data_IF_081678336265
#
_entry.id   IF_081678336265
#
_cell.length_a   1.000
_cell.length_b   1.000
_cell.length_c   1.000
_cell.angle_alpha   90.00
_cell.angle_beta   90.00
_cell.angle_gamma   90.00
#
_symmetry.space_group_name_H-M   'P 1'
#
loop_
_entity.id
_entity.type
_entity.pdbx_description
1 polymer ?
#
# COMPACT_ATOMS: atom_id res chain seq x y z
N UNK A 1 -13.54 26.37 -5.18
CA UNK A 1 -14.74 26.84 -5.67
C UNK A 1 -14.86 27.16 -6.69
N UNK A 2 -16.04 27.25 -7.89
CA UNK A 2 -16.03 28.65 -8.91
C UNK A 2 -16.20 29.71 -8.43
N UNK A 3 -15.19 30.22 -8.30
CA UNK A 3 -15.37 31.33 -7.37
C UNK A 3 -15.88 32.46 -8.23
N UNK A 4 -16.80 33.14 -7.76
CA UNK A 4 -18.02 34.22 -8.01
C UNK A 4 -19.57 33.36 -8.84
N UNK A 5 -19.38 32.50 -8.61
CA UNK A 5 -21.01 32.02 -9.12
C UNK A 5 -21.94 30.81 -8.40
N UNK A 6 -23.43 31.57 -8.52
CA UNK A 6 -24.20 30.85 -7.66
C UNK A 6 -24.82 29.62 -8.19
N UNK A 7 -25.54 28.47 -7.29
CA UNK A 7 -25.91 27.16 -8.09
C UNK A 7 -26.78 27.38 -8.98
N UNK A 8 -27.83 28.35 -9.14
CA UNK A 8 -28.55 28.52 -10.14
C UNK A 8 -28.12 29.00 -11.63
N UNK A 9 -26.90 29.30 -11.19
CA UNK A 9 -26.34 30.04 -12.71
C UNK A 9 -25.03 28.81 -13.10
N UNK A 10 -25.12 28.26 -12.57
CA UNK A 10 -24.13 26.71 -12.94
C UNK A 10 -25.21 25.69 -13.07
N UNK A 11 -26.11 25.33 -12.40
CA UNK A 11 -27.26 24.56 -13.17
C UNK A 11 -28.05 24.75 -14.60
N UNK A 12 -28.26 26.27 -14.93
CA UNK A 12 -28.53 26.83 -16.10
C UNK A 12 -27.19 26.18 -16.96
N UNK A 13 -25.82 26.40 -17.21
CA UNK A 13 -24.39 26.17 -17.21
C UNK A 13 -24.50 24.60 -18.02
N UNK A 14 -25.47 23.73 -18.12
CA UNK A 14 -25.33 22.38 -18.62
C UNK A 14 -24.86 22.26 -19.51
N UNK A 15 -23.46 21.22 -20.14
CA UNK A 15 -23.34 21.06 -21.17
C UNK A 15 -23.92 19.81 -22.13
N UNK A 16 -23.67 20.54 -23.37
CA UNK A 16 -24.97 19.29 -24.84
C UNK A 16 -25.29 17.77 -24.20
N UNK A 17 -23.50 17.32 -23.89
CA UNK A 17 -23.56 16.07 -23.72
C UNK A 17 -23.81 15.36 -22.63
N UNK A 18 -24.59 16.14 -21.52
CA UNK A 18 -24.92 15.67 -20.39
C UNK A 18 -26.26 15.72 -19.69
N UNK A 19 -26.58 14.63 -19.34
CA UNK A 19 -27.91 14.90 -18.81
C UNK A 19 -28.48 15.75 -17.73
N UNK A 20 -29.06 16.82 -17.55
CA UNK A 20 -29.37 18.24 -16.80
C UNK A 20 -29.25 17.40 -15.23
N UNK A 21 -29.94 16.26 -15.24
CA UNK A 21 -30.06 15.66 -13.69
C UNK A 21 -28.33 14.92 -13.43
N UNK A 22 -27.76 14.45 -13.98
CA UNK A 22 -26.60 13.90 -13.48
C UNK A 22 -25.43 15.74 -13.23
N UNK A 23 -26.01 16.72 -13.83
CA UNK A 23 -25.68 18.13 -13.91
C UNK A 23 -25.74 18.90 -12.58
N UNK A 24 -27.01 18.51 -12.44
CA UNK A 24 -27.46 19.43 -10.82
C UNK A 24 -26.97 18.43 -9.97
N UNK A 25 -26.90 16.78 -9.66
CA UNK A 25 -26.51 16.26 -8.84
C UNK A 25 -24.96 16.34 -8.75
N UNK A 26 -24.23 16.78 -9.47
CA UNK A 26 -22.62 17.07 -9.67
C UNK A 26 -22.75 18.22 -8.84
N UNK A 27 -23.04 19.73 -9.00
CA UNK A 27 -23.66 21.16 -8.95
C UNK A 27 -23.59 20.56 -7.39
N UNK A 28 -24.97 20.43 -7.18
CA UNK A 28 -25.31 20.13 -5.92
C UNK A 28 -24.55 19.63 -5.22
N UNK A 29 -23.54 18.67 -5.62
CA UNK A 29 -22.48 18.06 -4.90
C UNK A 29 -21.24 19.05 -4.25
N UNK A 30 -20.97 19.77 -5.21
CA UNK A 30 -19.95 20.87 -5.18
C UNK A 30 -20.08 21.86 -4.00
N UNK A 31 -21.67 22.32 -3.90
CA UNK A 31 -21.82 22.79 -2.92
C UNK A 31 -22.65 22.53 -1.44
N UNK A 32 -22.27 21.64 -1.79
CA UNK A 32 -22.77 20.60 -0.33
C UNK A 32 -21.72 21.08 1.22
N UNK A 33 -22.03 21.05 1.97
CA UNK A 33 -21.03 22.08 2.93
C UNK A 33 -20.20 20.88 3.42
N UNK A 34 -19.98 19.26 3.12
CA UNK A 34 -19.39 18.26 3.94
C UNK A 34 -17.99 18.20 2.37
N UNK A 35 -18.25 19.04 1.11
CA UNK A 35 -17.52 18.86 -0.02
C UNK A 35 -16.36 19.54 0.29
N UNK A 36 -16.12 20.63 0.69
CA UNK A 36 -15.50 21.57 1.33
C UNK A 36 -14.31 20.67 2.44
N UNK A 37 -15.26 20.44 3.21
CA UNK A 37 -14.57 19.68 4.91
C UNK A 37 -14.40 18.64 4.21
N UNK A 38 -14.57 17.52 2.89
CA UNK A 38 -13.47 16.12 2.76
C UNK A 38 -12.84 16.52 1.72
N UNK A 39 -12.59 17.49 0.88
CA UNK A 39 -11.50 17.79 0.38
C UNK A 39 -10.55 18.31 0.98
N UNK A 40 -10.89 19.63 1.94
CA UNK A 40 -9.74 20.18 2.61
C UNK A 40 -8.33 19.05 3.52
N UNK A 41 -10.03 17.81 4.57
CA UNK A 41 -8.93 16.87 5.29
C UNK A 41 -8.45 15.70 4.07
N UNK A 42 -8.97 15.74 2.83
CA UNK A 42 -8.38 14.77 1.86
C UNK A 42 -6.47 15.78 1.55
N UNK A 43 -6.90 16.43 1.23
CA UNK A 43 -5.57 17.65 1.32
C UNK A 43 -4.48 17.57 2.38
N UNK A 44 -5.11 17.86 3.77
CA UNK A 44 -4.02 17.94 4.66
C UNK A 44 -3.57 16.24 4.83
N UNK A 45 -4.41 15.04 4.42
CA UNK A 45 -3.87 14.14 4.78
C UNK A 45 -2.92 13.79 3.77
N UNK A 46 -3.00 14.34 2.18
CA UNK A 46 -2.02 13.60 1.72
C UNK A 46 -0.62 14.72 1.66
N UNK A 47 -0.68 15.69 2.27
CA UNK A 47 0.35 16.60 2.62
C UNK A 47 1.23 16.13 3.94
N UNK A 48 0.29 15.13 4.84
CA UNK A 48 1.10 14.42 5.61
C UNK A 48 2.65 13.00 5.17
N UNK A 49 1.77 13.00 4.08
CA UNK A 49 2.42 11.84 3.63
C UNK A 49 4.15 11.71 3.53
N UNK A 50 4.50 11.56 4.41
CA UNK A 50 6.32 11.34 4.19
C UNK A 50 7.02 10.88 3.11
N UNK A 51 6.64 9.33 2.82
CA UNK A 51 6.94 8.72 1.92
C UNK A 51 6.01 8.26 0.77
N UNK A 52 5.85 8.76 -0.44
CA UNK A 52 5.01 9.01 -1.57
C UNK A 52 5.64 7.99 -2.50
N UNK A 53 4.88 7.12 -3.08
CA UNK A 53 4.99 5.83 -3.89
C UNK A 53 5.31 6.48 -5.22
N UNK A 54 6.03 5.73 -6.29
CA UNK A 54 6.81 6.39 -7.50
C UNK A 54 6.02 5.40 -8.54
N UNK A 55 4.85 4.43 -7.99
CA UNK A 55 4.63 3.33 -9.47
C UNK A 55 3.61 3.47 -10.03
N UNK A 56 3.16 4.97 -9.74
CA UNK A 56 1.76 5.44 -10.77
C UNK A 56 0.84 4.89 -10.88
N UNK A 57 -0.33 4.46 -11.69
CA UNK A 57 -0.84 3.51 -12.00
C UNK A 57 -0.58 2.10 -11.91
N UNK A 58 0.64 1.55 -11.83
CA UNK A 58 0.63 0.09 -11.37
C UNK A 58 0.19 -0.41 -10.21
N UNK A 59 -0.29 -1.40 -9.57
CA UNK A 59 -0.95 -1.84 -8.51
C UNK A 59 0.35 -2.55 -7.91
N UNK A 60 0.74 -3.17 -6.58
CA UNK A 60 1.59 -2.94 -5.90
C UNK A 60 1.30 -4.71 -6.35
N UNK A 61 0.68 -5.67 -6.51
CA UNK A 61 0.08 -6.82 -6.78
C UNK A 61 0.93 -6.99 -8.29
N UNK A 62 0.76 -5.68 -9.31
CA UNK A 62 1.21 -6.18 -10.78
C UNK A 62 2.52 -5.92 -10.59
N UNK A 63 3.54 -5.02 -10.09
CA UNK A 63 5.02 -4.79 -9.51
C UNK A 63 5.41 -6.34 -8.70
N UNK A 64 4.72 -6.75 -8.02
CA UNK A 64 5.39 -8.08 -7.32
C UNK A 64 5.27 -9.24 -8.51
N UNK A 65 4.34 -9.51 -9.49
CA UNK A 65 4.14 -10.39 -10.10
C UNK A 65 5.64 -9.93 -11.89
N UNK A 66 5.57 -8.63 -11.60
CA UNK A 66 6.45 -8.60 -12.28
C UNK A 66 7.96 -8.77 -11.93
N UNK A 67 8.46 -8.69 -10.66
CA UNK A 67 9.21 -9.09 -10.06
C UNK A 67 9.94 -10.83 -9.62
N UNK A 68 8.83 -11.34 -9.98
CA UNK A 68 8.69 -12.62 -9.84
C UNK A 68 8.50 -13.53 -11.33
N UNK A 69 8.34 -12.86 -12.29
CA UNK A 69 8.98 -13.11 -13.78
C UNK A 69 10.06 -12.90 -13.91
N UNK A 70 10.99 -11.65 -13.54
CA UNK A 70 12.24 -11.40 -13.73
C UNK A 70 13.21 -12.08 -12.72
N UNK A 71 12.80 -12.11 -11.58
CA UNK A 71 13.48 -13.02 -10.49
C UNK A 71 14.07 -14.38 -10.48
N UNK A 72 12.62 -15.25 -11.09
CA UNK A 72 12.19 -16.72 -10.68
C UNK A 72 11.53 -16.62 -8.91
N UNK A 73 11.15 -15.65 -8.33
CA UNK A 73 11.24 -15.77 -7.21
C UNK A 73 10.21 -14.95 -6.49
N UNK A 74 9.62 -14.80 -5.25
CA UNK A 74 8.43 -13.81 -5.13
C UNK A 74 9.70 -12.54 -4.55
N UNK A 75 9.42 -11.10 -4.39
CA UNK A 75 9.58 -10.16 -3.69
C UNK A 75 9.69 -10.32 -2.49
N UNK A 76 10.70 -9.74 -1.80
CA UNK A 76 10.55 -9.63 -0.15
C UNK A 76 10.27 -8.37 -0.14
N UNK A 77 9.51 -8.04 1.47
CA UNK A 77 9.04 -7.03 2.06
C UNK A 77 9.74 -5.96 1.60
N UNK A 78 11.04 -5.32 1.83
CA UNK A 78 12.15 -4.77 1.84
C UNK A 78 12.37 -4.29 0.13
N UNK A 79 12.29 -5.04 -0.64
CA UNK A 79 12.25 -5.19 -2.39
C UNK A 79 11.10 -4.77 -2.77
N UNK A 80 9.87 -5.20 -2.40
CA UNK A 80 8.81 -4.27 -2.54
C UNK A 80 9.02 -2.76 -2.04
N UNK A 81 9.57 -2.80 -1.17
CA UNK A 81 9.33 -1.18 -0.92
C UNK A 81 10.25 -0.40 -1.82
N UNK A 82 10.79 -0.86 -1.76
CA UNK A 82 12.55 -0.27 -2.65
C UNK A 82 12.13 -0.39 -3.85
N UNK A 83 11.22 -0.66 -4.75
CA UNK A 83 11.10 -1.08 -6.67
C UNK A 83 10.15 0.07 -6.39
N UNK A 84 9.21 0.83 -5.28
CA UNK A 84 8.05 0.96 -5.26
C UNK A 84 8.43 2.76 -4.95
N UNK A 85 9.48 3.09 -4.25
CA UNK A 85 9.43 3.91 -3.47
C UNK A 85 11.05 4.92 -3.72
N UNK A 86 11.22 4.00 -5.10
CA UNK A 86 12.59 4.66 -6.12
C UNK A 86 12.13 4.92 -7.03
N UNK A 87 12.90 6.40 -7.96
CA UNK A 87 12.73 6.51 -9.07
C UNK A 87 12.86 6.04 -10.19
N UNK A 88 12.96 6.54 -11.62
CA UNK A 88 13.50 5.17 -13.04
C UNK A 88 15.40 5.47 -12.77
N UNK A 89 15.62 6.52 -12.33
CA UNK A 89 17.29 6.75 -12.15
C UNK A 89 17.70 6.48 -10.50
N UNK A 90 16.91 5.86 -10.06
CA UNK A 90 17.45 4.64 -9.00
C UNK A 90 17.33 5.31 -7.50
N UNK A 91 17.18 6.65 -7.51
CA UNK A 91 17.36 7.53 -6.34
C UNK A 91 15.79 7.80 -5.71
N UNK A 92 16.06 7.58 -4.23
CA UNK A 92 14.98 7.28 -3.45
C UNK A 92 13.78 8.27 -3.60
N UNK A 93 12.56 8.49 -3.13
CA UNK A 93 11.81 9.55 -3.57
C UNK A 93 11.93 10.46 -2.32
N UNK A 94 12.38 10.07 -1.24
CA UNK A 94 12.79 11.06 -0.22
C UNK A 94 13.99 10.53 1.24
N UNK A 95 14.76 11.34 1.59
CA UNK A 95 15.82 10.81 2.28
C UNK A 95 14.78 9.77 3.52
N UNK A 96 13.70 10.25 3.83
CA UNK A 96 13.18 8.97 5.05
C UNK A 96 12.81 7.78 3.93
N UNK A 97 12.29 7.53 2.89
CA UNK A 97 12.20 6.33 2.60
C UNK A 97 13.82 5.86 2.41
N UNK A 98 14.48 6.54 2.01
CA UNK A 98 16.18 5.85 1.99
C UNK A 98 16.63 5.38 3.50
N UNK A 99 16.37 6.30 4.53
CA UNK A 99 16.83 5.78 6.09
C UNK A 99 15.92 4.39 6.55
N UNK A 100 14.41 4.96 6.14
CA UNK A 100 13.66 3.25 6.08
C UNK A 100 13.93 2.17 5.60
N UNK A 101 14.88 2.01 4.21
CA UNK A 101 15.18 0.70 3.66
C UNK A 101 16.81 0.64 4.47
N UNK A 102 17.64 1.55 4.34
CA UNK A 102 18.79 1.10 5.25
C UNK A 102 18.22 0.66 6.75
N UNK A 103 17.40 1.27 7.46
CA UNK A 103 17.34 1.04 9.02
C UNK A 103 17.03 -0.67 8.37
N UNK A 104 16.28 -1.16 7.90
CA UNK A 104 15.52 -2.10 7.63
C UNK A 104 16.80 -3.06 7.12
N UNK A 105 17.81 -2.66 6.64
CA UNK A 105 18.54 -3.61 5.74
C UNK A 105 19.93 -4.02 7.18
N UNK A 106 20.19 -2.71 7.78
CA UNK A 106 21.20 -2.83 9.13
C UNK A 106 20.20 -3.95 9.86
N UNK A 107 19.38 -4.04 10.21
CA UNK A 107 18.32 -4.80 11.30
C UNK A 107 18.45 -6.77 10.68
N UNK A 108 18.35 -6.40 9.17
CA UNK A 108 17.97 -7.65 8.70
C UNK A 108 19.92 -8.55 8.83
N UNK A 109 20.99 -7.51 8.73
CA UNK A 109 22.35 -8.14 8.72
C UNK A 109 22.68 -8.47 9.90
N UNK A 110 21.91 -7.39 11.15
CA UNK A 110 22.49 -8.10 12.43
C UNK A 110 21.90 -9.59 12.73
N UNK A 111 20.27 -9.63 12.76
CA UNK A 111 20.00 -10.67 13.16
C UNK A 111 20.36 -12.25 12.13
N UNK A 112 20.45 -12.03 10.49
CA UNK A 112 21.40 -12.89 9.73
C UNK A 112 22.78 -13.39 10.54
N UNK A 113 23.28 -12.29 10.89
CA UNK A 113 24.93 -12.38 12.12
C UNK A 113 24.67 -13.62 13.06
N UNK A 114 23.42 -13.15 14.10
CA UNK A 114 22.95 -13.77 15.13
C UNK A 114 22.53 -15.69 14.85
N UNK A 115 21.91 -15.52 13.63
CA UNK A 115 21.01 -16.66 13.58
C UNK A 115 21.92 -17.68 12.88
N UNK A 116 23.15 -17.17 12.29
CA UNK A 116 23.56 -18.09 11.27
C UNK A 116 23.04 -18.72 9.85
N UNK A 117 21.60 -18.43 9.69
CA UNK A 117 21.08 -18.66 8.76
C UNK A 117 20.29 -17.55 8.12
N UNK A 118 19.41 -17.58 7.10
CA UNK A 118 18.14 -16.71 6.44
C UNK A 118 17.12 -16.25 7.76
N UNK A 119 16.93 -15.09 7.64
CA UNK A 119 15.90 -14.58 8.66
C UNK A 119 14.50 -15.43 7.65
N UNK A 120 13.79 -15.76 8.53
CA UNK A 120 12.32 -16.41 7.47
C UNK A 120 11.21 -14.86 6.74
N UNK A 121 10.38 -14.86 5.77
CA UNK A 121 10.31 -13.95 5.27
C UNK A 121 9.14 -13.42 6.37
N UNK A 122 8.33 -13.68 6.89
CA UNK A 122 7.18 -13.74 7.96
C UNK A 122 7.98 -12.85 9.08
N UNK A 123 9.11 -13.00 9.73
CA UNK A 123 9.80 -12.41 10.62
C UNK A 123 10.18 -11.19 10.08
N UNK A 124 10.77 -11.13 8.53
CA UNK A 124 11.37 -9.94 7.77
C UNK A 124 9.86 -8.44 7.67
N UNK A 125 8.89 -9.40 7.33
CA UNK A 125 7.89 -8.78 6.93
C UNK A 125 7.27 -7.92 8.39
N UNK A 126 7.65 -8.71 9.84
CA UNK A 126 7.12 -8.13 10.99
C UNK A 126 7.70 -6.82 11.55
N UNK A 127 9.59 -7.32 11.46
CA UNK A 127 10.50 -6.61 11.67
C UNK A 127 10.20 -5.23 10.83
N UNK A 128 9.60 -5.23 9.38
CA UNK A 128 8.96 -3.83 8.39
C UNK A 128 8.20 -3.45 8.64
N UNK A 129 7.06 -4.02 9.07
CA UNK A 129 5.53 -3.60 9.55
C UNK A 129 6.11 -2.59 10.90
N UNK A 130 7.31 -3.14 11.75
CA UNK A 130 7.64 -2.14 13.38
C UNK A 130 8.50 -1.05 12.73
N UNK A 131 9.22 -0.94 11.79
CA UNK A 131 9.67 -0.06 11.47
C UNK A 131 9.19 1.04 10.66
N UNK A 132 7.81 0.38 9.98
CA UNK A 132 7.14 2.01 9.11
C UNK A 132 6.03 2.22 9.98
N UNK A 133 6.50 2.18 11.89
CA UNK A 133 5.07 2.82 12.67
C UNK A 133 4.58 1.93 13.21
N UNK A 134 4.56 0.36 13.21
CA UNK A 134 3.94 -0.78 13.72
C UNK A 134 2.37 -0.80 12.99
N UNK A 135 2.22 -2.01 13.23
CA UNK A 135 0.32 -2.68 12.93
C UNK A 135 -0.60 -1.14 13.30
N UNK A 136 -1.09 -0.45 11.93
CA UNK A 136 -2.15 0.07 12.69
C UNK A 136 -3.65 -0.93 12.46
N UNK A 137 -4.29 -0.32 13.59
CA UNK A 137 -5.51 -1.17 13.75
C UNK A 137 -6.48 -1.45 12.84
N UNK A 138 -6.52 -2.78 12.46
CA UNK A 138 -7.69 -2.98 11.08
C UNK A 138 -6.85 -3.23 9.98
N UNK A 139 -5.42 -2.81 9.88
CA UNK A 139 -4.90 -2.52 8.33
C UNK A 139 -3.71 -3.00 8.46
N UNK A 140 -3.05 -3.42 7.19
CA UNK A 140 -1.99 -4.43 7.06
C UNK A 140 -1.11 -2.96 6.47
N UNK A 141 -0.20 -2.76 6.58
CA UNK A 141 0.96 -1.63 6.00
C UNK A 141 1.61 -2.70 4.56
N UNK A 142 1.61 -1.93 3.83
CA UNK A 142 2.53 -2.34 2.20
C UNK A 142 1.32 -3.39 1.12
N UNK A 143 0.47 -3.40 1.64
CA UNK A 143 -0.42 -4.36 0.71
C UNK A 143 -1.31 -3.45 0.41
N UNK A 144 -1.69 -2.20 0.41
CA UNK A 144 -2.78 -1.60 -0.03
C UNK A 144 -3.75 -1.06 0.60
N UNK A 145 -4.82 -0.96 -0.32
CA UNK A 145 -6.60 -0.19 0.34
C UNK A 145 -7.24 -1.64 0.10
N UNK A 146 -7.52 -2.35 1.67
CA UNK A 146 -8.78 -3.47 1.40
C UNK A 146 -8.24 -4.75 1.93
N UNK A 147 -6.93 -4.69 2.25
CA UNK A 147 -6.41 -5.45 3.16
C UNK A 147 -6.33 -5.85 4.45
N UNK A 148 -7.10 -6.24 5.38
CA UNK A 148 -7.16 -6.43 6.91
C UNK A 148 -6.14 -7.75 7.65
N UNK A 149 -5.94 -7.02 8.72
CA UNK A 149 -4.97 -8.56 8.94
C UNK A 149 -5.68 -9.65 9.67
N UNK A 150 -7.06 -10.16 9.60
CA UNK A 150 -7.70 -10.73 9.59
C UNK A 150 -7.40 -11.83 8.33
N UNK A 151 -7.68 -10.87 7.05
CA UNK A 151 -7.31 -11.89 5.79
C UNK A 151 -6.25 -12.20 5.73
N UNK A 152 -4.93 -11.82 6.25
CA UNK A 152 -3.05 -12.09 6.54
C UNK A 152 -3.24 -12.98 7.23
N UNK A 153 -4.02 -13.04 8.32
CA UNK A 153 -4.02 -14.00 9.30
C UNK A 153 -4.41 -16.04 8.98
N UNK A 154 -5.36 -15.13 8.40
CA UNK A 154 -6.68 -16.50 7.70
C UNK A 154 -5.63 -17.19 6.90
N UNK A 155 -4.72 -16.47 5.88
CA UNK A 155 -3.70 -17.14 5.24
C UNK A 155 -2.37 -17.71 5.50
N UNK A 156 -2.24 -17.39 6.73
CA UNK A 156 -0.68 -17.37 7.21
C UNK A 156 -0.67 -18.83 8.24
N UNK A 157 -2.38 -18.32 8.50
CA UNK A 157 -2.88 -19.58 9.58
C UNK A 157 -3.17 -21.08 8.57
N UNK A 158 -4.22 -21.03 7.40
CA UNK A 158 -4.12 -21.92 6.55
C UNK A 158 -3.44 -22.37 5.87
N UNK A 159 -1.71 -21.57 5.53
CA UNK A 159 -0.47 -21.73 5.25
C UNK A 159 0.42 -23.12 6.37
N UNK A 160 0.38 -22.59 7.60
CA UNK A 160 0.82 -23.27 8.33
C UNK A 160 0.45 -24.47 8.79
N UNK A 161 -1.25 -24.52 8.77
CA UNK A 161 -1.88 -25.85 8.87
C UNK A 161 -1.66 -26.48 7.62
N UNK A 162 -1.28 -26.02 6.63
CA UNK A 162 -1.20 -27.10 5.36
C UNK A 162 -0.11 -27.39 4.94
N UNK A 163 1.42 -26.63 5.68
CA UNK A 163 2.27 -27.40 6.06
C UNK A 163 2.64 -28.25 6.72
N UNK A 164 1.79 -27.87 8.33
CA UNK A 164 1.51 -29.67 9.12
C UNK A 164 0.76 -30.62 8.44
N UNK A 165 -0.32 -30.57 7.99
CA UNK A 165 -0.92 -31.23 7.05
C UNK A 165 -0.05 -32.38 6.36
N UNK A 166 0.62 -31.50 4.96
CA UNK A 166 1.63 -32.14 4.37
C UNK A 166 2.84 -32.81 5.18
N UNK A 167 3.76 -31.87 5.95
CA UNK A 167 4.58 -33.17 6.69
C UNK A 167 3.80 -33.98 7.13
N UNK A 168 2.76 -34.08 8.27
CA UNK A 168 2.28 -35.06 8.98
C UNK A 168 2.04 -35.95 7.58
N UNK A 169 1.75 -36.14 6.28
CA UNK A 169 1.18 -36.99 5.63
C UNK A 169 2.62 -37.74 4.91
N UNK A 170 3.42 -36.92 5.08
CA UNK A 170 4.68 -37.42 4.55
C UNK A 170 5.67 -38.39 5.69
N UNK A 171 5.24 -38.21 7.06
CA UNK A 171 6.02 -39.00 8.20
C UNK A 171 4.95 -40.55 8.38
N UNK A 172 3.46 -40.27 7.91
CA UNK A 172 3.37 -41.86 7.86
C UNK A 172 2.89 -42.68 6.89
N UNK A 173 4.38 -41.86 5.74
CA UNK A 173 4.08 -42.56 4.67
C UNK A 173 5.87 -43.29 4.25
N UNK A 174 6.43 -43.25 5.79
CA UNK A 174 7.83 -44.09 5.94
C UNK A 174 7.23 -45.19 7.32
#
# INVERSE_FOLDING_TARGET
MVEGRTLEQLVGMSPINIPKSQWIDLVNRWFHPNHEKFSRIGTNARAQVKTPRTTGSMSFSRKKHKFQVEHARPPRPIECYTSTHKHKDGTFVTPIAQDIVEKANSLITENHIAERNSIPESAEQSLFIEILGGKRNGHVQGYGLGVTSTMISDIHDNILINERFTNNAKIQKL
#
